data_IF_920770080666
#
_entry.id   IF_920770080666
#
_cell.length_a   1.000
_cell.length_b   1.000
_cell.length_c   1.000
_cell.angle_alpha   90.00
_cell.angle_beta   90.00
_cell.angle_gamma   90.00
#
_symmetry.space_group_name_H-M   'P 1'
#
loop_
_entity.id
_entity.type
_entity.pdbx_description
1 polymer ?
#
# COMPACT_ATOMS: atom_id res chain seq x y z
N UNK A 1 12.92 14.80 -15.46
CA UNK A 1 13.75 13.80 -15.28
C UNK A 1 13.67 12.99 -14.30
N UNK A 2 13.61 11.05 -14.36
CA UNK A 2 12.97 10.46 -13.30
C UNK A 2 14.30 10.39 -12.11
N UNK A 3 13.79 10.54 -11.02
CA UNK A 3 15.15 10.42 -9.83
C UNK A 3 15.02 9.28 -9.11
N UNK A 4 15.81 8.44 -9.16
CA UNK A 4 16.03 7.35 -7.78
C UNK A 4 15.43 8.07 -6.38
N UNK A 5 14.22 7.51 -5.73
CA UNK A 5 13.60 7.63 -4.63
C UNK A 5 14.81 7.43 -3.11
N UNK A 6 15.49 6.49 -3.67
CA UNK A 6 16.28 5.96 -2.84
C UNK A 6 17.65 6.73 -2.27
N UNK A 7 18.32 6.74 -1.30
CA UNK A 7 19.60 7.40 -1.02
C UNK A 7 20.51 7.04 -1.87
N UNK A 8 21.81 7.59 -1.72
CA UNK A 8 23.06 6.82 -2.58
C UNK A 8 23.74 5.65 -2.13
N UNK A 9 23.53 5.72 -1.06
CA UNK A 9 23.75 4.63 0.12
C UNK A 9 22.85 3.31 -0.94
N UNK A 10 22.00 3.01 -0.90
CA UNK A 10 21.34 1.72 -1.94
C UNK A 10 21.67 2.46 -3.05
N UNK A 11 21.47 3.31 -3.48
CA UNK A 11 22.32 3.22 -5.23
C UNK A 11 23.67 2.84 -5.31
N UNK A 12 24.35 2.74 -4.35
CA UNK A 12 25.84 2.29 -4.73
C UNK A 12 26.05 0.47 -4.45
N UNK A 13 24.56 0.41 -3.85
CA UNK A 13 25.14 -1.22 -3.27
C UNK A 13 25.07 -1.74 -4.91
N UNK A 14 26.06 -2.56 -5.16
CA UNK A 14 26.05 -3.56 -6.45
C UNK A 14 25.24 -5.02 -6.00
N UNK A 15 24.89 -5.21 -7.33
CA UNK A 15 23.98 -6.32 -7.52
C UNK A 15 25.02 -7.97 -7.18
N UNK A 16 24.63 -8.86 -6.39
CA UNK A 16 25.55 -9.96 -6.65
C UNK A 16 26.28 -10.39 -8.20
N UNK A 17 27.61 -11.10 -8.09
CA UNK A 17 28.02 -11.20 -9.60
C UNK A 17 27.04 -12.58 -10.21
N UNK A 18 26.46 -12.33 -11.61
CA UNK A 18 25.98 -13.67 -11.84
C UNK A 18 24.26 -13.46 -11.50
N UNK A 19 23.72 -12.28 -10.98
CA UNK A 19 22.31 -11.70 -10.49
C UNK A 19 21.70 -11.97 -11.54
N UNK A 20 20.28 -13.07 -11.01
CA UNK A 20 19.43 -13.17 -12.52
C UNK A 20 18.07 -12.14 -12.05
N UNK A 21 17.76 -11.44 -12.43
CA UNK A 21 16.50 -10.71 -11.65
C UNK A 21 15.23 -11.54 -11.94
N UNK A 22 14.74 -11.97 -10.59
CA UNK A 22 13.19 -12.56 -10.46
C UNK A 22 12.05 -11.53 -11.38
N UNK A 23 11.45 -12.84 -12.02
CA UNK A 23 10.12 -12.12 -11.96
C UNK A 23 8.99 -12.22 -11.00
N UNK A 24 8.56 -11.04 -11.13
CA UNK A 24 8.00 -10.11 -9.96
C UNK A 24 6.61 -10.65 -10.68
N UNK A 25 5.25 -10.82 -9.65
CA UNK A 25 3.77 -10.20 -10.40
C UNK A 25 3.80 -9.08 -9.73
N UNK A 26 3.50 -8.28 -10.85
CA UNK A 26 3.14 -6.78 -10.36
C UNK A 26 2.12 -6.70 -10.07
N UNK A 27 1.45 -5.38 -9.07
CA UNK A 27 1.00 -4.73 -8.34
C UNK A 27 0.55 -3.44 -8.59
N UNK A 28 -1.03 -3.49 -8.67
CA UNK A 28 -1.40 -1.71 -9.39
C UNK A 28 -2.45 -1.43 -7.64
N UNK A 29 -1.89 -1.61 -6.84
CA UNK A 29 -2.57 -1.17 -5.54
C UNK A 29 -4.32 -2.24 -5.45
N UNK A 30 -4.54 -3.27 -6.35
CA UNK A 30 -5.60 -3.73 -6.42
C UNK A 30 -5.40 -5.38 -5.70
N UNK A 31 -5.96 -5.50 -4.40
CA UNK A 31 -5.76 -6.90 -4.24
C UNK A 31 -5.02 -6.49 -2.22
N UNK A 32 -4.18 -7.54 -1.64
CA UNK A 32 -3.92 -7.29 -0.16
C UNK A 32 -2.28 -6.70 -0.65
N UNK A 33 -2.24 -5.64 -0.17
CA UNK A 33 -1.10 -4.99 -0.11
C UNK A 33 0.53 -6.09 0.88
N UNK A 34 -0.35 -6.42 1.95
CA UNK A 34 0.99 -7.35 3.09
C UNK A 34 0.96 -8.75 2.27
N UNK A 35 0.25 -9.07 1.30
CA UNK A 35 0.47 -10.25 0.83
C UNK A 35 1.32 -10.09 -0.44
N UNK A 36 1.14 -9.33 -1.39
CA UNK A 36 2.12 -8.69 -2.16
C UNK A 36 3.39 -8.54 -1.71
N UNK A 37 3.81 -7.93 -0.58
CA UNK A 37 4.83 -7.64 0.15
C UNK A 37 5.77 -9.00 0.83
N UNK A 38 4.71 -9.77 1.53
CA UNK A 38 5.03 -11.47 1.95
C UNK A 38 5.54 -12.09 0.27
N UNK A 39 5.14 -12.20 -1.04
CA UNK A 39 5.40 -12.77 -2.23
C UNK A 39 6.66 -12.53 -2.66
N UNK A 40 6.83 -10.31 -2.82
CA UNK A 40 8.09 -9.96 -2.96
C UNK A 40 9.12 -10.67 -2.44
N UNK A 41 9.12 -10.32 -1.00
CA UNK A 41 10.47 -10.70 -0.02
C UNK A 41 10.25 -11.98 -0.45
N UNK A 42 9.56 -13.02 -0.26
CA UNK A 42 10.04 -14.94 -0.71
C UNK A 42 11.04 -15.09 -1.72
N UNK A 43 10.40 -14.19 -2.76
CA UNK A 43 10.85 -14.42 -4.45
C UNK A 43 12.10 -13.68 -4.80
N UNK A 44 12.75 -12.82 -3.83
CA UNK A 44 14.34 -12.09 -3.47
C UNK A 44 14.48 -12.94 -2.71
N UNK A 45 14.56 -13.69 -1.70
CA UNK A 45 14.81 -14.77 -0.71
C UNK A 45 15.45 -15.53 -1.68
N UNK A 46 14.46 -16.66 -2.25
CA UNK A 46 14.92 -17.33 -3.45
C UNK A 46 16.12 -17.45 -4.49
N UNK A 47 16.22 -15.88 -4.84
CA UNK A 47 17.22 -15.60 -5.82
C UNK A 47 18.45 -15.34 -4.69
N UNK A 48 18.51 -15.23 -3.49
CA UNK A 48 19.81 -14.88 -2.79
C UNK A 48 19.61 -13.27 -3.08
N UNK A 49 19.20 -13.10 -2.95
CA UNK A 49 19.36 -11.24 -2.41
C UNK A 49 19.19 -10.98 -1.17
N UNK A 50 20.28 -9.85 -0.90
CA UNK A 50 20.24 -9.24 0.42
C UNK A 50 19.26 -8.49 0.81
N UNK A 51 19.09 -8.07 1.84
CA UNK A 51 17.67 -6.95 2.40
C UNK A 51 18.01 -5.75 1.82
N UNK A 52 19.16 -5.49 1.94
CA UNK A 52 19.38 -3.55 1.71
C UNK A 52 19.39 -3.80 -0.08
N UNK A 53 19.17 -5.04 -0.80
CA UNK A 53 18.79 -4.97 -2.13
C UNK A 53 16.91 -4.95 -2.71
N UNK A 54 16.01 -5.28 -1.78
CA UNK A 54 15.16 -5.04 -1.91
C UNK A 54 14.32 -4.22 -1.96
N UNK A 55 14.77 -2.63 -1.56
CA UNK A 55 14.62 -1.41 -2.37
C UNK A 55 14.93 -1.33 -3.60
N UNK A 56 15.96 -1.15 -4.14
CA UNK A 56 16.11 -1.61 -5.88
C UNK A 56 15.35 -2.74 -6.56
N UNK A 57 14.87 -3.76 -5.69
CA UNK A 57 13.84 -4.40 -6.66
C UNK A 57 12.77 -4.44 -6.47
N UNK A 58 11.94 -3.46 -5.60
CA UNK A 58 10.22 -3.59 -5.40
C UNK A 58 9.77 -2.57 -7.16
N UNK A 59 10.33 -1.59 -7.10
CA UNK A 59 9.66 -0.79 -8.30
C UNK A 59 9.23 -2.10 -9.31
N UNK A 60 10.30 -2.97 -9.71
CA UNK A 60 10.00 -4.35 -10.82
C UNK A 60 8.38 -4.95 -10.33
N UNK A 61 7.94 -4.68 -9.05
CA UNK A 61 7.44 -5.17 -8.49
C UNK A 61 5.47 -4.71 -8.86
N UNK A 62 5.84 -3.48 -9.45
CA UNK A 62 5.13 -2.28 -9.44
C UNK A 62 4.05 -1.90 -10.93
N UNK A 63 2.87 -1.69 -11.17
CA UNK A 63 2.71 -1.04 -12.13
C UNK A 63 1.44 -0.36 -12.06
N UNK A 64 1.02 0.60 -12.96
CA UNK A 64 -0.05 1.76 -13.03
C UNK A 64 0.02 2.27 -11.75
N UNK A 65 -0.96 2.76 -10.91
CA UNK A 65 -0.74 3.74 -9.91
C UNK A 65 0.33 3.24 -8.61
N UNK A 66 0.44 1.89 -8.64
CA UNK A 66 1.52 1.68 -7.57
C UNK A 66 2.50 2.24 -7.86
N UNK A 67 3.21 2.24 -9.15
CA UNK A 67 4.25 2.76 -10.16
C UNK A 67 4.54 4.04 -10.11
N UNK A 68 3.53 4.54 -10.24
CA UNK A 68 2.77 6.39 -10.37
C UNK A 68 3.74 6.65 -9.39
N UNK A 69 2.74 6.63 -7.68
CA UNK A 69 3.36 6.83 -6.86
C UNK A 69 4.97 6.45 -6.26
N UNK A 70 5.27 5.63 -7.21
CA UNK A 70 7.24 5.27 -6.52
C UNK A 70 8.18 6.43 -7.56
N UNK A 71 7.47 6.67 -8.71
CA UNK A 71 8.45 7.47 -9.31
C UNK A 71 7.92 9.36 -8.71
N UNK A 72 6.61 9.39 -8.19
CA UNK A 72 6.16 10.76 -6.83
C UNK A 72 7.42 10.92 -6.03
N UNK A 73 7.87 9.99 -5.49
CA UNK A 73 8.43 9.83 -3.94
C UNK A 73 9.42 10.66 -3.96
N UNK A 74 10.03 11.23 -3.27
CA UNK A 74 11.03 12.50 -2.80
C UNK A 74 12.20 11.76 -2.96
N UNK A 75 13.19 12.82 -3.58
CA UNK A 75 14.72 11.64 -3.91
C UNK A 75 15.10 11.61 -2.59
N UNK A 76 15.85 10.99 -2.74
CA UNK A 76 16.72 10.62 -1.05
C UNK A 76 16.23 10.07 -0.15
N UNK A 77 14.66 10.32 -0.30
CA UNK A 77 14.09 9.96 1.02
C UNK A 77 13.78 8.23 1.68
N UNK A 78 14.56 7.36 0.55
CA UNK A 78 14.55 5.68 1.15
C UNK A 78 16.09 5.48 1.33
N UNK A 79 15.92 4.88 2.71
CA UNK A 79 17.32 4.48 3.24
C UNK A 79 17.21 2.73 3.45
N UNK A 80 15.90 2.25 3.87
CA UNK A 80 15.54 1.02 3.94
C UNK A 80 14.77 -0.20 3.70
N UNK A 81 14.26 -1.33 3.20
CA UNK A 81 13.86 -2.20 3.17
C UNK A 81 12.26 -1.83 4.33
N UNK A 82 12.64 -1.27 5.07
CA UNK A 82 11.73 -1.16 6.27
C UNK A 82 11.31 0.00 6.14
N UNK A 83 11.65 1.45 5.76
CA UNK A 83 11.20 2.07 5.07
C UNK A 83 10.34 2.42 3.94
N UNK A 84 10.80 1.38 2.97
CA UNK A 84 10.03 1.71 1.52
C UNK A 84 8.83 0.67 2.28
N UNK A 85 8.72 -0.73 2.77
CA UNK A 85 7.48 -1.16 2.82
C UNK A 85 6.56 -0.12 4.01
N UNK A 86 7.15 0.31 5.13
CA UNK A 86 6.42 1.02 5.65
C UNK A 86 4.90 2.03 4.53
N UNK A 87 6.45 2.83 4.05
CA UNK A 87 5.65 3.69 3.04
C UNK A 87 4.65 3.18 1.88
N UNK A 88 5.08 2.07 1.32
CA UNK A 88 4.21 1.56 0.46
C UNK A 88 3.20 0.86 1.25
N UNK A 89 2.86 1.01 2.74
CA UNK A 89 1.71 0.05 3.45
C UNK A 89 1.02 0.98 3.43
N UNK A 90 1.69 2.24 4.28
CA UNK A 90 0.77 3.33 3.95
C UNK A 90 -0.36 4.07 3.33
N UNK A 91 0.62 4.31 2.04
CA UNK A 91 -0.03 4.91 1.01
C UNK A 91 -1.50 3.71 0.33
N UNK A 92 -1.41 2.80 0.20
CA UNK A 92 -2.16 1.46 0.10
C UNK A 92 -3.39 1.62 1.02
N UNK A 93 -3.41 1.65 2.44
CA UNK A 93 -4.10 1.54 3.05
C UNK A 93 -4.94 3.42 3.23
N UNK A 94 -4.29 3.96 3.58
CA UNK A 94 -4.36 6.02 2.99
C UNK A 94 -5.29 5.92 2.16
N UNK A 95 -5.19 5.53 0.72
CA UNK A 95 -6.00 5.91 -0.08
C UNK A 95 -7.04 5.13 0.08
N UNK A 96 -7.28 3.64 0.17
CA UNK A 96 -8.27 2.90 0.40
C UNK A 96 -9.60 3.44 1.60
N UNK A 97 -8.80 4.12 2.79
CA UNK A 97 -9.44 4.97 3.77
C UNK A 97 -10.70 6.14 2.72
N UNK A 98 -9.76 6.89 2.11
CA UNK A 98 -10.57 8.00 2.05
C UNK A 98 -11.53 7.50 0.92
N UNK A 99 -11.18 6.20 0.29
CA UNK A 99 -12.52 6.29 -0.72
C UNK A 99 -13.67 5.21 -0.27
N UNK A 100 -13.09 4.94 0.89
CA UNK A 100 -13.86 4.25 1.68
C UNK A 100 -15.22 5.34 2.64
N UNK A 101 -14.04 6.23 3.37
CA UNK A 101 -14.89 7.03 3.88
C UNK A 101 -15.97 8.01 3.03
N UNK A 102 -15.27 8.66 2.07
CA UNK A 102 -16.17 8.97 0.75
C UNK A 102 -17.48 8.62 0.19
N UNK A 103 -17.04 7.09 0.24
CA UNK A 103 -18.09 5.86 0.11
C UNK A 103 -19.23 6.41 1.11
N UNK A 104 -18.96 6.06 2.37
CA UNK A 104 -19.44 5.75 3.80
C UNK A 104 -20.75 7.18 3.71
N UNK A 105 -19.82 8.40 3.66
CA UNK A 105 -20.18 9.73 3.97
C UNK A 105 -21.46 9.82 2.92
N UNK A 106 -21.38 9.28 1.73
CA UNK A 106 -22.10 8.85 0.49
C UNK A 106 -23.04 8.68 0.65
N UNK A 107 -23.51 7.01 1.24
CA UNK A 107 -24.25 5.96 1.54
C UNK A 107 -25.28 6.42 2.38
N UNK A 108 -26.52 6.67 1.77
CA UNK A 108 -27.95 7.05 2.42
C UNK A 108 -29.04 5.99 2.12
N UNK A 109 -29.62 5.83 2.90
CA UNK A 109 -30.23 4.22 2.85
C UNK A 109 -31.57 5.20 1.71
N UNK A 110 -32.09 4.33 0.39
CA UNK A 110 -32.92 4.40 -0.50
C UNK A 110 -34.62 4.24 -0.07
N UNK A 111 -35.44 4.33 -0.58
CA UNK A 111 -36.79 4.91 0.01
C UNK A 111 -37.22 3.19 0.26
N UNK A 112 -37.41 2.85 -0.11
CA UNK A 112 -37.03 1.30 -0.61
C UNK A 112 -36.42 -0.02 -0.21
N UNK A 113 -35.46 0.43 0.54
CA UNK A 113 -34.24 -0.31 0.88
C UNK A 113 -34.17 -0.80 1.86
N UNK A 114 -34.52 -2.37 2.13
CA UNK A 114 -34.54 -2.53 3.80
C UNK A 114 -33.40 -2.04 4.91
N UNK A 115 -33.84 -1.56 5.81
CA UNK A 115 -32.88 -0.97 6.87
C UNK A 115 -31.75 -2.24 7.20
N UNK A 116 -31.84 -3.54 7.51
CA UNK A 116 -30.60 -4.29 7.46
C UNK A 116 -29.74 -4.23 6.24
N UNK A 117 -29.70 -4.34 4.88
CA UNK A 117 -29.35 -4.16 3.88
C UNK A 117 -28.31 -2.78 3.96
N UNK A 118 -29.32 -1.89 4.20
CA UNK A 118 -28.24 -0.74 4.76
C UNK A 118 -27.41 -0.59 5.74
N UNK A 119 -27.55 -1.11 6.68
CA UNK A 119 -26.67 -1.87 8.34
C UNK A 119 -25.51 -2.69 7.60
N UNK A 120 -25.74 -3.32 6.57
CA UNK A 120 -24.68 -4.55 6.43
C UNK A 120 -23.70 -3.96 5.70
N UNK A 121 -24.33 -3.16 4.53
CA UNK A 121 -23.36 -2.40 3.67
C UNK A 121 -22.56 -1.09 4.60
N UNK A 122 -23.09 -0.13 5.57
CA UNK A 122 -22.44 0.45 6.09
C UNK A 122 -21.51 0.01 7.05
N UNK A 123 -21.84 -1.19 7.57
CA UNK A 123 -20.52 -2.34 8.28
C UNK A 123 -19.33 -2.41 7.74
N UNK A 124 -19.77 -3.02 6.63
CA UNK A 124 -19.08 -3.51 5.89
C UNK A 124 -17.97 -2.38 4.90
N UNK A 125 -18.32 -1.25 5.06
CA UNK A 125 -17.84 0.22 4.33
C UNK A 125 -16.99 0.77 6.17
N UNK A 126 -17.67 0.42 7.10
CA UNK A 126 -17.13 1.01 8.02
C UNK A 126 -15.63 0.29 8.42
N UNK A 127 -15.78 -1.34 8.59
CA UNK A 127 -15.01 -2.07 8.74
C UNK A 127 -13.69 -1.94 8.01
N UNK A 128 -13.34 -1.49 6.05
CA UNK A 128 -12.49 -1.05 5.84
C UNK A 128 -12.07 -0.02 6.14
N UNK A 129 -12.47 0.66 6.60
CA UNK A 129 -12.02 2.55 7.23
C UNK A 129 -11.31 2.45 8.57
N UNK A 130 -11.23 0.85 9.39
CA UNK A 130 -10.90 1.04 10.82
C UNK A 130 -9.60 1.08 11.22
N UNK A 131 -7.91 1.34 10.08
CA UNK A 131 -7.09 1.49 10.69
C UNK A 131 -6.51 2.32 11.55
N UNK A 132 -7.21 3.88 11.49
CA UNK A 132 -7.10 4.62 12.74
C UNK A 132 -8.22 5.35 13.86
N UNK A 133 -9.12 4.42 13.52
CA UNK A 133 -10.59 4.78 14.50
C UNK A 133 -10.71 4.75 15.45
N UNK A 134 -9.13 4.19 16.20
CA UNK A 134 -9.57 4.28 17.58
C UNK A 134 -9.16 5.67 18.86
N UNK A 135 -8.67 6.87 18.00
CA UNK A 135 -8.68 7.92 18.67
C UNK A 135 -9.71 9.11 18.58
N UNK A 136 -10.44 9.52 17.35
CA UNK A 136 -11.26 10.38 17.54
C UNK A 136 -12.47 9.87 17.05
N UNK A 137 -14.21 9.89 18.03
CA UNK A 137 -15.51 9.85 16.97
C UNK A 137 -15.83 8.78 17.06
N UNK A 138 -15.97 7.59 18.34
CA UNK A 138 -17.13 7.08 18.53
C UNK A 138 -18.48 7.70 19.40
N UNK A 139 -18.21 9.15 19.20
CA UNK A 139 -19.05 9.56 20.60
C UNK A 139 -20.15 10.64 19.53
N UNK A 140 -19.19 10.93 18.48
CA UNK A 140 -20.03 12.17 17.62
C UNK A 140 -21.40 11.37 16.34
N UNK A 141 -21.10 10.36 15.81
CA UNK A 141 -21.18 9.89 14.87
C UNK A 141 -23.09 8.98 15.35
N UNK A 142 -23.15 8.96 16.67
CA UNK A 142 -24.18 8.67 17.23
C UNK A 142 -25.39 9.82 17.57
N UNK A 143 -25.74 10.98 17.04
CA UNK A 143 -26.17 11.51 17.73
C UNK A 143 -27.29 10.97 18.15
N UNK A 144 -26.92 10.47 19.87
CA UNK A 144 -28.21 10.43 20.87
C UNK A 144 -27.07 11.93 22.28
#
# INVERSE_FOLDING_TARGET
MYSKPYTRRIDNLRMPTRYQPPKFQQFDRNGNPKQHVAHFVETCNNAGTEVDHLVKQFVRSLKGNAFDWYIDLESESLDSWDQMEREFLNICYSTRRTVSMMKLTNTKQWKDEPVVNYINLWCSLSLNCKDRLLELSVVDVIGL
#
